data_IF_048164234934
#
_entry.id   IF_048164234934
#
_cell.length_a   1.000
_cell.length_b   1.000
_cell.length_c   1.000
_cell.angle_alpha   90.00
_cell.angle_beta   90.00
_cell.angle_gamma   90.00
#
_symmetry.space_group_name_H-M   'P 1'
#
loop_
_entity.id
_entity.type
_entity.pdbx_description
1 polymer ?
#
# COMPACT_ATOMS: atom_id res chain seq x y z
N UNK A 1 -10.91 4.60 2.27
CA UNK A 1 -10.61 4.24 4.25
C UNK A 1 -9.70 2.85 4.63
N UNK A 2 -10.81 1.71 4.51
CA UNK A 2 -10.50 0.97 5.07
C UNK A 2 -9.39 0.16 4.20
N UNK A 3 -9.47 0.21 2.61
CA UNK A 3 -8.75 -0.42 1.82
C UNK A 3 -7.16 0.11 1.62
N UNK A 4 -7.20 1.80 1.61
CA UNK A 4 -5.87 2.37 2.22
C UNK A 4 -5.04 1.41 3.41
N UNK A 5 -5.91 1.52 4.30
CA UNK A 5 -4.51 1.11 5.54
C UNK A 5 -4.83 -0.23 5.32
N UNK A 6 -5.24 -1.09 5.18
CA UNK A 6 -4.86 -2.79 4.51
C UNK A 6 -3.62 -2.66 3.75
N UNK A 7 -4.40 -1.74 2.24
CA UNK A 7 -2.92 -1.57 1.59
C UNK A 7 -1.69 -0.95 2.02
N UNK A 8 -1.56 0.16 3.05
CA UNK A 8 -0.20 -0.18 3.59
C UNK A 8 0.64 -0.66 4.55
N UNK A 9 -0.51 -1.35 5.42
CA UNK A 9 -0.06 -2.94 5.98
C UNK A 9 0.51 -3.88 5.20
N UNK A 10 0.00 -4.73 4.39
CA UNK A 10 0.38 -5.43 3.38
C UNK A 10 1.31 -4.52 2.60
N UNK A 11 1.70 -3.51 2.52
CA UNK A 11 3.23 -2.74 2.05
C UNK A 11 4.06 -3.68 2.07
N UNK A 12 5.61 -3.86 1.35
CA UNK A 12 6.82 -4.65 2.14
C UNK A 12 7.52 -3.38 2.75
N UNK A 13 7.50 -2.49 2.84
CA UNK A 13 8.18 -1.45 4.01
C UNK A 13 7.67 -1.16 4.95
N UNK A 14 6.01 -1.43 4.99
CA UNK A 14 5.44 -1.86 6.91
C UNK A 14 5.08 -2.95 7.09
N UNK A 15 4.96 -4.10 6.38
CA UNK A 15 4.78 -5.24 6.60
C UNK A 15 5.22 -5.84 7.92
N UNK A 16 6.27 -5.56 8.69
CA UNK A 16 7.12 -6.01 9.60
C UNK A 16 6.66 -4.95 11.07
N UNK A 17 5.82 -3.88 11.20
CA UNK A 17 5.34 -2.44 11.42
C UNK A 17 4.17 -2.20 11.99
N UNK A 18 3.13 -3.18 11.52
CA UNK A 18 1.94 -3.46 10.79
C UNK A 18 1.61 -4.92 11.83
N UNK A 19 0.29 -4.44 12.68
CA UNK A 19 -0.31 -5.53 13.00
C UNK A 19 -1.70 -5.23 12.54
N UNK A 20 -2.45 -6.70 11.56
CA UNK A 20 -3.47 -6.37 11.27
C UNK A 20 -4.47 -7.79 11.79
N UNK A 21 -5.42 -7.51 12.70
CA UNK A 21 -6.30 -7.76 13.22
C UNK A 21 -7.42 -7.99 12.60
N UNK A 22 -8.85 -8.79 13.34
CA UNK A 22 -10.00 -9.17 12.42
C UNK A 22 -10.78 -7.90 12.46
N UNK A 23 -10.45 -6.91 12.52
CA UNK A 23 -11.44 -5.37 12.58
C UNK A 23 -10.48 -4.21 12.78
N UNK A 24 -9.28 -4.38 12.84
CA UNK A 24 -8.52 -3.79 13.09
C UNK A 24 -6.79 -3.35 12.85
N UNK A 25 -6.34 -2.49 11.88
CA UNK A 25 -5.07 -2.30 11.24
C UNK A 25 -4.59 -1.43 12.05
N UNK A 26 -3.40 -1.46 12.96
CA UNK A 26 -2.29 -0.71 13.21
C UNK A 26 -0.98 -0.80 11.95
N UNK A 27 -0.56 1.07 12.07
CA UNK A 27 0.71 0.75 11.50
C UNK A 27 1.04 1.37 12.50
N UNK A 28 2.46 0.98 12.93
CA UNK A 28 3.53 1.80 13.75
C UNK A 28 4.63 1.74 13.72
N UNK A 29 5.56 2.39 13.40
CA UNK A 29 6.68 2.83 12.86
C UNK A 29 7.57 4.33 13.14
N UNK A 30 8.89 3.68 13.54
CA UNK A 30 10.05 4.90 13.59
C UNK A 30 9.95 5.65 12.58
N UNK A 31 9.98 7.26 12.84
CA UNK A 31 10.21 8.46 11.78
C UNK A 31 11.15 7.82 10.39
N UNK A 32 12.76 7.31 10.72
CA UNK A 32 13.42 7.18 10.30
C UNK A 32 13.14 5.59 9.05
N UNK A 33 11.83 5.17 9.23
CA UNK A 33 11.52 3.76 8.72
C UNK A 33 11.60 3.93 7.23
N UNK A 34 11.43 2.74 6.56
CA UNK A 34 10.81 2.60 5.14
C UNK A 34 9.61 3.23 4.72
N UNK A 35 8.89 2.75 6.05
CA UNK A 35 7.13 2.96 6.45
C UNK A 35 6.75 3.94 6.30
N UNK A 36 7.68 4.83 7.06
CA UNK A 36 7.19 6.57 7.06
C UNK A 36 6.81 7.01 5.73
N UNK A 37 7.14 7.13 4.99
CA UNK A 37 6.71 7.66 3.32
C UNK A 37 5.44 6.95 2.97
N UNK A 38 5.70 5.80 2.95
CA UNK A 38 4.37 4.76 2.79
C UNK A 38 2.91 5.16 3.58
N UNK A 39 3.65 5.81 5.29
CA UNK A 39 2.24 6.14 5.86
C UNK A 39 1.82 7.69 5.27
N UNK A 40 2.98 8.60 5.25
CA UNK A 40 2.33 10.08 4.43
C UNK A 40 1.65 9.72 2.91
N UNK A 41 1.92 8.94 1.84
CA UNK A 41 1.10 9.24 1.14
C UNK A 41 -0.43 8.12 1.35
N UNK A 42 -0.47 7.47 2.35
CA UNK A 42 -1.45 7.32 3.02
C UNK A 42 -2.47 8.51 3.39
N UNK A 43 -1.54 9.06 4.64
CA UNK A 43 -2.49 11.10 4.64
C UNK A 43 -2.80 11.44 3.53
N UNK A 44 -1.86 11.34 2.43
CA UNK A 44 -2.26 12.49 1.56
C UNK A 44 -3.56 11.80 0.60
N UNK A 45 -3.49 10.56 0.58
CA UNK A 45 -4.71 9.74 -0.22
C UNK A 45 -6.09 9.47 0.63
N UNK A 46 -5.94 10.40 2.14
CA UNK A 46 -7.33 9.93 3.01
C UNK A 46 -7.83 11.14 2.90
N UNK A 47 -9.24 10.89 2.73
CA UNK A 47 -10.50 11.81 2.55
C UNK A 47 -10.28 12.70 3.99
N UNK A 48 -10.61 13.89 4.35
CA UNK A 48 -10.40 14.83 4.76
C UNK A 48 -11.99 15.22 5.36
N UNK A 49 -12.55 13.78 6.29
CA UNK A 49 -13.83 13.70 6.66
C UNK A 49 -13.74 12.54 7.93
N UNK A 50 -15.02 12.72 8.83
CA UNK A 50 -14.80 11.97 9.72
C UNK A 50 -15.24 10.89 9.73
N UNK A 51 -14.87 9.73 9.97
CA UNK A 51 -15.40 8.06 10.16
C UNK A 51 -16.11 7.99 11.34
N UNK A 52 -17.22 7.75 10.85
CA UNK A 52 -18.03 7.36 12.11
C UNK A 52 -18.56 5.58 12.02
N UNK A 53 -17.78 5.22 13.38
CA UNK A 53 -18.38 3.69 14.15
C UNK A 53 -18.98 4.09 14.99
N UNK A 54 -20.11 3.46 14.92
CA UNK A 54 -20.78 3.49 16.47
C UNK A 54 -20.27 2.95 17.60
N UNK A 55 -20.11 3.42 18.82
CA UNK A 55 -19.23 2.84 19.92
C UNK A 55 -17.54 2.93 19.16
N UNK A 56 -16.88 3.00 18.36
CA UNK A 56 -15.37 2.80 18.01
C UNK A 56 -14.91 3.78 17.81
N UNK A 57 -15.48 5.06 16.76
CA UNK A 57 -15.16 5.45 15.98
C UNK A 57 -15.51 7.02 15.68
N UNK A 58 -15.23 8.36 15.84
CA UNK A 58 -15.56 9.45 15.17
C UNK A 58 -14.60 10.42 15.13
N UNK A 59 -13.57 10.09 14.62
CA UNK A 59 -12.48 11.16 14.25
C UNK A 59 -11.88 11.22 12.51
N UNK A 60 -11.19 12.27 12.29
CA UNK A 60 -10.68 12.28 10.95
C UNK A 60 -9.98 11.40 10.81
N UNK A 61 -9.98 10.95 9.82
CA UNK A 61 -8.19 9.70 9.75
C UNK A 61 -7.06 10.25 8.69
N UNK A 62 -7.71 11.34 8.12
CA UNK A 62 -6.39 12.28 7.51
C UNK A 62 -5.72 12.99 8.80
N UNK A 63 -6.63 13.70 9.58
CA UNK A 63 -5.61 14.47 10.34
C UNK A 63 -5.21 13.58 11.76
N UNK A 64 -5.74 12.93 11.74
CA UNK A 64 -4.88 11.39 12.99
C UNK A 64 -3.92 11.43 12.37
N UNK A 65 -3.90 10.75 11.26
CA UNK A 65 -2.24 10.48 10.32
C UNK A 65 -1.62 11.67 10.44
N UNK A 66 -2.07 12.68 9.62
CA UNK A 66 -0.66 13.87 9.38
C UNK A 66 -0.36 14.62 10.98
N UNK A 67 -0.98 14.00 12.03
CA UNK A 67 -0.95 15.31 13.71
C UNK A 67 0.11 13.77 14.19
N UNK A 68 -0.15 12.64 13.83
CA UNK A 68 1.15 11.28 13.98
C UNK A 68 2.49 11.74 13.04
N UNK A 69 2.53 11.59 12.01
CA UNK A 69 3.37 12.30 10.76
C UNK A 69 4.39 13.34 11.07
N UNK A 70 3.62 14.62 11.78
CA UNK A 70 3.73 15.91 11.88
C UNK A 70 4.87 15.85 13.08
N UNK A 71 4.86 14.98 13.86
CA UNK A 71 5.66 14.33 15.16
C UNK A 71 7.22 14.22 14.33
N UNK A 72 7.57 13.55 13.43
CA UNK A 72 8.78 13.19 12.83
C UNK A 72 9.56 14.56 11.97
N UNK A 73 8.78 15.40 11.56
CA UNK A 73 9.41 17.10 11.14
C UNK A 73 10.30 17.33 12.46
N UNK A 74 9.46 17.07 13.65
CA UNK A 74 9.92 17.99 14.93
C UNK A 74 11.35 17.07 15.49
N UNK A 75 12.48 18.20 16.52
CA UNK A 75 13.80 17.40 16.22
C UNK A 75 13.91 16.25 17.18
N UNK A 76 12.70 15.73 17.77
CA UNK A 76 12.59 14.63 18.77
C UNK A 76 11.83 13.72 17.81
N UNK A 77 12.12 12.97 16.69
CA UNK A 77 11.57 11.95 16.28
C UNK A 77 12.22 11.07 16.59
N UNK A 78 12.25 10.41 17.83
CA UNK A 78 12.19 9.10 18.52
C UNK A 78 10.71 8.71 19.30
N UNK A 79 9.76 9.60 19.09
CA UNK A 79 8.40 8.61 19.39
C UNK A 79 7.97 7.73 18.27
N UNK A 80 7.41 6.39 18.02
CA UNK A 80 6.88 5.67 16.62
C UNK A 80 5.57 6.73 16.52
N UNK A 81 5.79 6.89 15.30
CA UNK A 81 4.37 7.15 14.47
C UNK A 81 3.52 6.21 14.00
N UNK A 82 1.84 6.10 14.25
CA UNK A 82 1.79 5.10 14.21
C UNK A 82 0.06 5.92 13.33
N UNK A 83 -0.51 4.76 12.86
CA UNK A 83 -1.72 4.63 12.08
C UNK A 83 -2.29 3.78 12.16
N UNK A 84 -3.84 3.94 12.41
CA UNK A 84 -4.97 3.27 13.35
C UNK A 84 -6.14 2.91 12.56
N UNK A 85 -6.97 1.88 11.64
CA UNK A 85 -8.06 1.83 11.64
C UNK A 85 -9.02 0.40 11.77
N UNK A 86 -9.91 1.41 12.77
CA UNK A 86 -11.29 0.08 12.85
C UNK A 86 -11.97 -0.20 11.95
N UNK A 87 -12.58 -1.00 11.79
CA UNK A 87 -13.56 -2.10 10.39
C UNK A 87 -14.67 -2.41 11.06
N UNK A 88 -16.03 -2.18 10.71
CA UNK A 88 -17.04 -2.97 10.94
C UNK A 88 -17.43 -4.50 10.29
N UNK A 89 -16.47 -4.61 9.75
CA UNK A 89 -16.71 -5.66 8.35
C UNK A 89 -15.31 -6.52 8.92
N UNK A 90 -15.10 -7.96 8.91
CA UNK A 90 -13.44 -8.81 8.93
C UNK A 90 -12.83 -7.97 7.92
N UNK A 91 -11.37 -7.88 8.12
CA UNK A 91 -10.45 -7.71 7.58
C UNK A 91 -9.57 -9.11 7.25
N UNK A 92 -9.46 -9.55 5.35
CA UNK A 92 -8.92 -10.84 5.59
C UNK A 92 -7.79 -9.91 4.71
N UNK A 93 -6.20 -10.25 4.92
CA UNK A 93 -5.25 -9.68 3.92
C UNK A 93 -4.75 -11.45 3.54
N UNK A 94 -5.24 -11.36 2.02
CA UNK A 94 -4.72 -12.82 1.23
C UNK A 94 -3.23 -12.15 1.03
N UNK A 95 -2.10 -12.69 1.36
CA UNK A 95 -1.12 -12.97 0.63
C UNK A 95 -0.91 -13.50 -0.60
N UNK A 96 -0.40 -12.80 -1.78
CA UNK A 96 -0.56 -13.22 -3.05
C UNK A 96 0.33 -14.61 -2.90
N UNK A 97 -0.09 -15.43 -3.89
CA UNK A 97 0.71 -16.65 -3.43
C UNK A 97 1.64 -16.11 -5.15
N UNK A 98 3.07 -15.81 -4.91
CA UNK A 98 4.16 -15.56 -5.92
C UNK A 98 3.20 -15.75 -7.91
N UNK A 99 2.41 -14.97 -7.94
CA UNK A 99 2.23 -14.42 -9.39
C UNK A 99 1.22 -13.25 -9.15
N UNK A 100 1.67 -12.37 -9.44
CA UNK A 100 0.41 -10.70 -9.41
C UNK A 100 0.52 -10.53 -8.48
N UNK A 101 0.62 -9.33 -7.65
CA UNK A 101 0.65 -8.11 -6.61
C UNK A 101 -0.73 -8.59 -5.91
N UNK A 102 -0.22 -8.32 -4.55
CA UNK A 102 -1.21 -8.27 -3.44
C UNK A 102 -2.47 -7.88 -3.79
N UNK A 103 -2.87 -9.09 -3.58
CA UNK A 103 -5.13 -8.76 -3.72
C UNK A 103 -5.70 -8.60 -2.62
N UNK A 104 -6.26 -7.45 -2.13
CA UNK A 104 -6.93 -7.45 -0.76
C UNK A 104 -8.07 -7.61 -1.34
N UNK A 105 -8.66 -8.80 -0.85
CA UNK A 105 -10.23 -9.17 -1.34
C UNK A 105 -11.01 -8.09 0.29
N UNK A 106 -11.71 -7.04 0.08
CA UNK A 106 -12.95 -6.66 0.76
C UNK A 106 -14.13 -7.53 0.96
N UNK A 107 -14.37 -8.43 1.94
CA UNK A 107 -15.72 -9.23 2.18
C UNK A 107 -16.52 -8.38 2.87
N UNK A 108 -17.33 -7.51 2.37
CA UNK A 108 -18.53 -6.48 2.50
C UNK A 108 -19.72 -7.95 1.73
N UNK A 109 -20.15 -8.40 3.04
CA UNK A 109 -21.71 -8.47 2.70
C UNK A 109 -22.57 -7.53 2.27
N UNK A 110 -22.82 -6.87 1.28
CA UNK A 110 -23.39 -5.69 1.05
C UNK A 110 -23.72 -5.52 -0.41
N UNK A 111 -24.30 -5.70 -1.64
CA UNK A 111 -24.19 -5.92 -2.62
C UNK A 111 -23.89 -4.20 -3.46
N UNK A 112 -23.04 -4.22 -4.16
CA UNK A 112 -23.15 -2.83 -4.89
C UNK A 112 -21.84 -2.73 -5.49
N UNK A 113 -21.14 -2.71 -6.57
CA UNK A 113 -20.34 -2.50 -7.31
C UNK A 113 -19.09 -1.04 -7.13
N UNK A 114 -18.01 -1.00 -7.13
CA UNK A 114 -17.20 -0.24 -8.12
C UNK A 114 -15.62 -0.51 -7.83
N UNK A 115 -14.80 -0.97 -8.93
CA UNK A 115 -13.33 -0.97 -8.65
C UNK A 115 -12.61 0.12 -8.38
N UNK A 116 -11.72 0.06 -7.21
CA UNK A 116 -10.06 0.68 -7.49
C UNK A 116 -8.95 -0.05 -7.57
N UNK A 117 -8.19 0.36 -8.16
CA UNK A 117 -6.76 -0.31 -8.60
C UNK A 117 -6.30 0.32 -8.04
N UNK A 118 -5.71 0.02 -6.82
CA UNK A 118 -4.97 0.38 -6.09
C UNK A 118 -2.99 0.47 -6.92
N UNK A 119 -2.64 1.66 -7.46
CA UNK A 119 -1.64 1.30 -8.29
C UNK A 119 -0.09 1.45 -7.19
N UNK A 120 0.06 0.21 -6.81
CA UNK A 120 1.83 0.20 -6.44
C UNK A 120 2.31 0.62 -6.93
N UNK A 121 3.29 1.56 -7.43
CA UNK A 121 4.51 2.50 -8.45
C UNK A 121 5.65 1.29 -7.67
N UNK A 122 5.96 0.15 -8.26
CA UNK A 122 7.50 0.10 -8.19
C UNK A 122 7.51 0.17 -9.66
N UNK A 123 8.51 0.83 -10.21
CA UNK A 123 9.32 0.62 -11.56
C UNK A 123 10.24 0.22 -11.09
N UNK A 124 9.91 -1.35 -11.64
CA UNK A 124 10.42 -2.17 -12.40
C UNK A 124 10.57 -1.58 -13.66
N UNK A 125 11.96 -1.53 -14.07
CA UNK A 125 12.23 -1.27 -15.60
C UNK A 125 11.89 -2.61 -16.43
N UNK A 126 10.52 -2.35 -16.76
CA UNK A 126 10.49 -3.95 -17.78
C UNK A 126 10.64 -3.63 -19.14
N UNK A 127 12.12 -3.65 -19.54
CA UNK A 127 12.66 -3.92 -20.70
C UNK A 127 11.28 -4.89 -21.70
N UNK A 128 10.88 -4.39 -22.55
CA UNK A 128 10.00 -4.13 -22.98
C UNK A 128 10.66 -5.27 -24.50
N UNK A 129 11.09 -6.76 -24.01
CA UNK A 129 10.84 -7.42 -25.08
C UNK A 129 9.69 -8.37 -26.00
N UNK A 130 9.66 -7.80 -26.89
CA UNK A 130 8.50 -7.81 -27.72
C UNK A 130 8.21 -9.22 -28.17
N UNK A 131 6.98 -9.85 -27.98
CA UNK A 131 7.32 -11.52 -28.72
C UNK A 131 7.94 -11.84 -30.34
N UNK A 132 8.07 -12.83 -30.01
CA UNK A 132 8.48 -13.55 -31.34
C UNK A 132 7.57 -14.07 -32.06
N UNK A 133 7.32 -13.24 -33.08
CA UNK A 133 6.45 -13.81 -34.52
C UNK A 133 7.66 -13.88 -36.08
N UNK A 134 7.90 -15.37 -35.98
CA UNK A 134 9.05 -15.72 -37.16
C UNK A 134 8.34 -15.24 -38.16
N UNK A 135 9.60 -14.44 -39.19
CA UNK A 135 9.62 -15.16 -40.71
C UNK A 135 11.07 -14.24 -40.93
N UNK A 136 11.59 -15.44 -41.69
CA UNK A 136 12.98 -15.80 -42.79
C UNK A 136 13.39 -14.33 -43.17
N UNK A 137 14.41 -14.46 -43.42
CA UNK A 137 15.64 -13.96 -44.52
C UNK A 137 17.07 -13.74 -44.09
N UNK A 138 17.69 -14.34 -45.75
CA UNK A 138 18.60 -14.95 -45.14
C UNK A 138 20.78 -13.71 -45.20
N UNK A 139 21.18 -14.27 -44.61
CA UNK A 139 22.62 -14.01 -45.36
C UNK A 139 23.44 -12.52 -45.13
N UNK A 140 24.83 -12.14 -44.94
CA UNK A 140 26.03 -12.50 -44.90
C UNK A 140 27.02 -11.58 -43.85
N UNK A 141 28.09 -12.76 -43.88
CA UNK A 141 29.05 -12.22 -42.67
C UNK A 141 29.35 -10.52 -42.93
N UNK A 142 30.40 -9.88 -41.81
CA UNK A 142 31.94 -10.61 -41.84
C UNK A 142 32.48 -9.93 -40.55
N UNK A 143 33.42 -10.76 -39.99
CA UNK A 143 34.21 -10.46 -38.67
C UNK A 143 34.69 -8.83 -38.62
N UNK A 144 35.24 -8.05 -37.37
CA UNK A 144 36.38 -7.74 -37.12
C UNK A 144 36.29 -7.89 -36.06
N UNK A 145 37.65 -8.57 -35.63
CA UNK A 145 38.21 -8.45 -34.14
C UNK A 145 39.19 -7.03 -33.48
N UNK A 146 39.01 -6.77 -32.99
CA UNK A 146 40.27 -5.69 -32.42
C UNK A 146 41.42 -6.81 -30.83
#
# INVERSE_FOLDING_TARGET
MRKLHIGVAAHTACANESTVDKYEVDVSSECTSLCTPVMQNLEEALPNCNYFLKDYENSNKKWEAYSSLAQCDQRNASDPVSVGFHSNSTITILTPSSASGSAVKDEISATSNSGSDFVGSSTAMRTQLSWIDGAFIATVGIMVQL
#
